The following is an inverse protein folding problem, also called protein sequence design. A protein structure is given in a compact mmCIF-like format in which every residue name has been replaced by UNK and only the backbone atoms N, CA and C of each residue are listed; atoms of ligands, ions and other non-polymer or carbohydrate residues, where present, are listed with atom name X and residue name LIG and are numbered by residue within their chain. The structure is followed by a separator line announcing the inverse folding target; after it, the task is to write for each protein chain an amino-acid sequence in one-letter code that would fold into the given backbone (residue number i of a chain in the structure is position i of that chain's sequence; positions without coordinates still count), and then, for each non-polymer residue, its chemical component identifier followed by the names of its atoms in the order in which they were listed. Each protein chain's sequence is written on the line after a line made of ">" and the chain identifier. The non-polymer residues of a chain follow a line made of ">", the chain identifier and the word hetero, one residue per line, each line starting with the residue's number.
data_IF_832491580157
#
_entry.id   IF_832491580157
#
_cell.length_a   1.000
_cell.length_b   1.000
_cell.length_c   1.000
_cell.angle_alpha   90.00
_cell.angle_beta   90.00
_cell.angle_gamma   90.00
#
_symmetry.space_group_name_H-M   'P 1'
#
loop_
_entity.id
_entity.type
_entity.pdbx_description
1 polymer ?
#
# COMPACT_ATOMS: atom_id res chain seq x y z
N UNK A 1 2.45 -24.41 9.86
CA UNK A 1 3.06 -23.05 8.86
C UNK A 1 2.87 -22.24 9.48
N UNK A 2 3.93 -21.39 9.86
CA UNK A 2 3.42 -20.07 10.87
C UNK A 2 3.06 -18.99 9.39
N UNK A 3 2.24 -18.45 9.44
CA UNK A 3 2.36 -17.24 8.91
C UNK A 3 2.84 -15.88 8.87
N UNK A 4 3.77 -15.39 8.25
CA UNK A 4 4.76 -14.38 8.08
C UNK A 4 4.11 -13.26 8.58
N UNK A 5 4.36 -12.57 9.41
CA UNK A 5 3.65 -10.94 9.75
C UNK A 5 4.14 -10.09 9.15
N UNK A 6 3.98 -8.77 8.88
CA UNK A 6 4.55 -7.66 8.18
C UNK A 6 4.98 -7.07 9.64
N UNK A 7 5.89 -5.96 9.10
CA UNK A 7 6.60 -5.46 10.06
C UNK A 7 5.74 -4.01 10.18
N UNK A 8 4.74 -3.82 10.69
CA UNK A 8 3.88 -3.10 10.69
C UNK A 8 4.46 -1.39 11.26
N UNK A 9 5.25 -1.59 12.15
CA UNK A 9 5.82 -0.11 12.53
C UNK A 9 7.34 0.27 12.06
N UNK A 10 7.66 -0.86 11.03
CA UNK A 10 8.66 -0.33 10.14
C UNK A 10 7.92 0.25 8.64
N UNK A 11 6.81 -0.67 8.28
CA UNK A 11 6.33 0.10 6.96
C UNK A 11 5.48 0.81 7.48
N UNK A 12 5.22 1.40 8.85
CA UNK A 12 4.45 2.78 8.95
C UNK A 12 5.33 3.89 8.47
N UNK A 13 6.78 3.72 8.95
CA UNK A 13 7.45 5.30 8.53
C UNK A 13 8.34 4.93 7.22
N UNK A 14 7.70 4.07 6.60
CA UNK A 14 8.37 3.88 5.08
C UNK A 14 8.34 5.15 4.14
N UNK A 15 9.05 5.23 3.60
CA UNK A 15 9.00 6.09 2.08
C UNK A 15 7.90 6.26 1.07
N UNK A 16 6.53 6.39 1.47
CA UNK A 16 5.64 6.05 0.47
C UNK A 16 5.45 7.12 -0.84
N UNK A 17 5.04 6.26 -2.08
CA UNK A 17 4.71 7.19 -3.26
C UNK A 17 3.28 6.75 -3.21
N UNK A 18 2.53 7.51 -4.39
CA UNK A 18 1.83 7.62 -4.97
C UNK A 18 1.93 7.46 -6.62
N UNK A 19 0.15 7.02 -7.13
CA UNK A 19 0.43 6.94 -8.60
C UNK A 19 0.69 8.47 -9.37
N UNK A 20 1.12 8.41 -10.29
CA UNK A 20 0.81 9.57 -10.85
C UNK A 20 -0.73 9.77 -11.73
N UNK A 21 -1.16 9.21 -11.58
CA UNK A 21 -2.73 9.47 -12.10
C UNK A 21 -3.76 9.58 -10.73
N UNK A 22 -3.41 9.63 -9.61
CA UNK A 22 -3.56 10.17 -8.01
C UNK A 22 -3.87 11.44 -8.57
N UNK A 23 -5.24 12.39 -8.31
CA UNK A 23 -5.30 13.78 -7.97
C UNK A 23 -4.17 14.33 -6.72
N UNK A 24 -3.67 15.52 -6.69
CA UNK A 24 -2.79 16.33 -5.66
C UNK A 24 -3.00 15.93 -4.27
N UNK A 25 -4.68 16.06 -4.33
CA UNK A 25 -4.73 16.19 -2.60
C UNK A 25 -6.00 14.92 -2.52
N UNK A 26 -5.96 14.47 -1.56
CA UNK A 26 -7.00 13.50 -0.32
C UNK A 26 -6.99 12.33 -0.76
N UNK A 27 -6.83 11.33 -1.40
CA UNK A 27 -7.76 10.41 -1.90
C UNK A 27 -7.22 9.01 -1.96
N UNK A 28 -5.68 8.63 -2.27
CA UNK A 28 -5.36 7.58 -2.84
C UNK A 28 -4.38 6.57 -1.98
N UNK A 29 -4.36 5.49 -2.67
CA UNK A 29 -3.53 4.33 -2.49
C UNK A 29 -2.19 5.18 -2.42
N UNK A 30 -1.20 4.55 -1.44
CA UNK A 30 0.25 4.96 -1.06
C UNK A 30 0.78 3.89 -1.20
N UNK A 31 2.16 3.54 -1.67
CA UNK A 31 2.87 1.87 -1.69
C UNK A 31 3.86 2.53 -0.94
N UNK A 32 4.96 2.01 -0.04
CA UNK A 32 6.50 1.92 0.23
C UNK A 32 6.71 0.45 0.33
N UNK A 33 8.12 0.12 0.06
CA UNK A 33 8.56 -1.09 0.14
C UNK A 33 9.68 -0.57 1.68
N UNK A 34 9.90 -2.24 2.59
CA UNK A 34 10.52 -2.44 3.59
C UNK A 34 10.60 -3.53 3.73
N UNK A 35 12.09 -3.96 3.98
CA UNK A 35 12.67 -5.29 4.46
C UNK A 35 11.46 -6.21 3.46
N UNK A 36 11.56 -6.31 2.38
CA UNK A 36 11.01 -7.51 1.50
C UNK A 36 8.87 -7.70 1.85
N UNK A 37 8.68 -6.51 2.52
CA UNK A 37 7.41 -6.51 2.60
C UNK A 37 7.00 -4.98 1.72
N UNK A 38 5.91 -5.22 1.34
CA UNK A 38 5.02 -3.88 0.95
C UNK A 38 4.04 -3.11 1.53
N UNK A 39 4.38 -2.04 2.05
CA UNK A 39 3.25 -1.18 2.76
C UNK A 39 2.01 -0.45 1.94
N UNK A 40 1.00 -0.57 2.39
CA UNK A 40 -0.02 0.02 1.70
C UNK A 40 -0.81 1.16 2.82
N UNK A 41 -0.95 2.34 2.44
CA UNK A 41 -1.71 3.19 3.74
C UNK A 41 -3.06 4.04 2.31
N UNK A 42 -3.14 4.62 3.09
CA UNK A 42 -4.75 5.61 2.55
C UNK A 42 -3.62 7.47 2.79
N UNK A 43 -4.19 7.59 1.38
CA UNK A 43 -3.74 9.17 1.45
C UNK A 43 -4.04 10.20 2.37
N UNK A 44 -5.49 10.01 2.87
CA UNK A 44 -5.94 10.83 3.96
C UNK A 44 -5.49 10.71 5.36
N UNK A 45 -4.63 10.23 5.96
CA UNK A 45 -4.21 10.06 7.01
C UNK A 45 -2.86 10.74 7.48
N UNK A 46 -2.38 11.34 6.08
CA UNK A 46 -1.19 11.59 6.09
C UNK A 46 -0.57 13.30 6.49
N UNK A 47 -2.20 13.58 6.45
CA UNK A 47 -2.16 15.51 7.35
C UNK A 47 -2.89 15.25 8.36
N UNK A 48 -3.52 14.33 8.62
CA UNK A 48 -4.10 14.16 10.22
C UNK A 48 -3.91 13.28 11.07
N UNK A 49 -2.84 12.09 10.44
CA UNK A 49 -2.27 10.98 11.74
C UNK A 49 -0.91 11.15 11.87
N UNK A 50 0.22 10.96 12.66
CA UNK A 50 1.18 10.82 12.85
C UNK A 50 1.63 9.63 12.18
N UNK A 51 3.05 9.50 11.48
CA UNK A 51 3.03 8.35 10.64
C UNK A 51 3.50 7.02 11.52
N UNK A 52 3.62 7.34 12.67
CA UNK A 52 3.80 5.99 14.05
C UNK A 52 2.34 5.53 14.05
N UNK A 53 1.20 6.33 13.90
CA UNK A 53 -0.52 5.68 13.88
C UNK A 53 -1.13 5.65 12.73
N UNK A 54 -0.29 5.58 11.59
CA UNK A 54 -1.25 5.37 10.15
C UNK A 54 -1.78 4.16 9.98
N UNK A 55 -2.58 3.53 9.66
CA UNK A 55 -3.25 2.24 9.21
C UNK A 55 -2.15 1.76 8.17
N UNK A 56 -1.83 1.17 8.46
CA UNK A 56 -0.41 0.10 7.42
C UNK A 56 -0.92 -1.43 7.21
N UNK A 57 -1.12 -1.68 6.02
CA UNK A 57 -1.25 -3.12 5.78
C UNK A 57 -0.14 -3.41 5.01
N UNK A 58 0.26 -4.63 5.36
CA UNK A 58 1.63 -4.85 4.66
C UNK A 58 1.22 -6.30 3.85
N UNK A 59 1.86 -6.66 2.43
CA UNK A 59 2.24 -7.25 2.15
C UNK A 59 3.62 -7.79 1.76
N UNK A 60 3.59 -9.09 1.22
CA UNK A 60 5.24 -10.12 0.88
C UNK A 60 5.14 -8.89 -0.47
N UNK A 61 6.47 -9.35 -0.96
CA UNK A 61 6.78 -8.90 -2.41
C UNK A 61 5.85 -10.01 -3.45
N UNK A 62 5.61 -11.28 -2.96
CA UNK A 62 5.19 -12.31 -4.01
C UNK A 62 3.60 -11.96 -3.96
N UNK A 63 2.96 -11.71 -3.03
CA UNK A 63 1.62 -11.57 -2.89
C UNK A 63 0.78 -9.98 -3.56
N UNK A 64 2.06 -8.84 -3.33
CA UNK A 64 1.75 -7.69 -4.15
C UNK A 64 2.22 -7.95 -5.76
N UNK A 65 3.13 -8.64 -5.99
CA UNK A 65 3.65 -8.79 -7.35
C UNK A 65 2.09 -9.55 -8.64
N UNK A 66 1.80 -10.49 -7.77
CA UNK A 66 0.67 -11.57 -8.00
C UNK A 66 -0.53 -10.26 -8.76
N UNK A 67 -0.57 -9.49 -6.85
CA UNK A 67 -2.02 -8.67 -7.28
C UNK A 67 -1.40 -7.40 -8.78
N UNK A 68 -0.65 -6.90 -8.76
CA UNK A 68 -0.01 -6.15 -9.93
C UNK A 68 -0.22 -6.77 -11.67
N UNK A 69 -0.24 -7.97 -11.26
CA UNK A 69 -0.49 -8.77 -12.56
C UNK A 69 -1.89 -8.93 -12.44
N UNK A 70 -2.79 -9.05 -11.77
CA UNK A 70 -3.85 -9.35 -11.88
C UNK A 70 -4.67 -7.48 -12.48
N UNK A 71 -4.07 -6.83 -11.65
CA UNK A 71 -4.03 -5.27 -11.69
C UNK A 71 -4.20 -5.20 -13.54
N UNK A 72 -2.81 -5.35 -13.86
CA UNK A 72 -2.77 -5.13 -14.76
C UNK A 72 -3.49 -6.07 -16.30
N UNK A 73 -3.95 -7.58 -15.93
CA UNK A 73 -4.24 -7.67 -16.99
C UNK A 73 -5.68 -7.12 -16.96
N UNK A 74 -6.67 -6.69 -16.12
CA UNK A 74 -7.91 -6.24 -16.22
C UNK A 74 -8.67 -6.77 -15.24
N UNK A 75 -8.09 -7.16 -14.32
CA UNK A 75 -8.91 -8.46 -13.25
C UNK A 75 -9.97 -7.88 -12.73
N UNK A 76 -9.52 -6.55 -12.34
CA UNK A 76 -10.45 -6.07 -11.39
C UNK A 76 -11.35 -5.05 -11.89
N UNK A 77 -10.72 -4.78 -12.81
CA UNK A 77 -11.84 -3.45 -13.87
C UNK A 77 -12.89 -3.45 -13.69
N UNK A 78 -13.95 -4.44 -13.50
CA UNK A 78 -15.04 -4.51 -13.57
C UNK A 78 -16.09 -3.84 -12.21
N UNK A 79 -14.65 -3.65 -11.30
CA UNK A 79 -15.30 -2.98 -9.54
C UNK A 79 -15.52 -1.14 -9.63
N UNK A 80 -15.64 -0.62 -10.89
CA UNK A 80 -14.79 0.90 -11.36
C UNK A 80 -15.73 1.14 -12.35
N UNK A 81 -16.33 0.41 -12.95
CA UNK A 81 -17.45 0.32 -13.95
C UNK A 81 -19.05 1.09 -13.46
#
# INVERSE_FOLDING_TARGET
>A
MTVERPPVEKLRGGEYIKSSFSPDKGDCVRLSRVEGWIGMQDEKEYDTIPATQRTTLGYTVAEFAAFLKGAKAGEFDHLIL
#
